data_IF_766020104411
#
_entry.id   IF_766020104411
#
_cell.length_a   1.000
_cell.length_b   1.000
_cell.length_c   1.000
_cell.angle_alpha   90.00
_cell.angle_beta   90.00
_cell.angle_gamma   90.00
#
_symmetry.space_group_name_H-M   'P 1'
#
loop_
_entity.id
_entity.type
_entity.pdbx_description
1 polymer ?
#
# COMPACT_ATOMS: atom_id res chain seq x y z
N UNK A 1 36.20 -1.93 -3.84
CA UNK A 1 35.81 -0.66 -3.74
C UNK A 1 34.65 -1.29 -2.60
N UNK A 2 34.67 -0.02 -2.01
CA UNK A 2 33.58 -0.07 -0.86
C UNK A 2 32.49 0.06 -1.28
N UNK A 3 31.11 -0.34 -1.53
CA UNK A 3 29.81 0.05 -1.88
C UNK A 3 28.64 -0.75 -0.48
N UNK A 4 27.82 -0.41 -0.62
CA UNK A 4 26.66 -1.13 -0.19
C UNK A 4 26.00 -1.92 -1.14
N UNK A 5 25.66 -3.14 0.04
CA UNK A 5 24.20 -4.22 -0.04
C UNK A 5 23.13 -3.64 0.50
N UNK A 6 22.20 -3.56 -0.22
CA UNK A 6 20.95 -3.20 0.23
C UNK A 6 19.53 -4.20 0.00
N UNK A 7 19.22 -4.92 1.06
CA UNK A 7 18.21 -6.21 1.06
C UNK A 7 17.02 -5.37 1.40
N UNK A 8 15.56 -6.15 0.08
CA UNK A 8 14.57 -5.58 0.46
C UNK A 8 13.74 -7.26 0.53
N UNK A 9 13.62 -7.26 1.82
CA UNK A 9 12.59 -8.42 2.34
C UNK A 9 11.37 -8.53 2.36
N UNK A 10 10.48 -9.01 1.88
CA UNK A 10 9.10 -9.85 1.57
C UNK A 10 8.40 -10.40 2.32
N UNK A 11 7.55 -11.00 3.88
CA UNK A 11 7.43 -12.02 4.42
C UNK A 11 6.96 -13.32 2.95
N UNK A 12 7.37 -14.09 3.67
CA UNK A 12 7.21 -15.15 2.72
C UNK A 12 6.04 -16.45 3.25
N UNK A 13 4.86 -15.96 3.24
CA UNK A 13 4.24 -16.86 3.44
C UNK A 13 3.96 -18.27 2.76
N UNK A 14 3.92 -17.83 1.35
CA UNK A 14 3.87 -19.16 0.53
C UNK A 14 4.93 -20.40 0.90
N UNK A 15 5.91 -20.17 1.48
CA UNK A 15 6.73 -20.87 1.99
C UNK A 15 6.65 -22.27 3.37
N UNK A 16 5.23 -21.71 4.23
CA UNK A 16 4.18 -22.29 4.94
C UNK A 16 2.97 -23.21 4.61
N UNK A 17 2.71 -22.84 3.03
CA UNK A 17 1.45 -23.84 2.58
C UNK A 17 1.60 -23.67 1.10
N UNK A 18 1.21 -24.80 0.57
CA UNK A 18 0.64 -24.98 -0.64
C UNK A 18 -0.54 -24.29 -1.36
N UNK A 19 -0.24 -24.01 -2.87
CA UNK A 19 -1.35 -24.02 -3.55
C UNK A 19 -2.67 -25.03 -3.28
N UNK A 20 -3.66 -25.14 -3.19
CA UNK A 20 -4.48 -26.17 -2.88
C UNK A 20 -4.61 -26.50 -1.54
N UNK A 21 -3.61 -26.00 -0.48
CA UNK A 21 -4.29 -26.50 0.72
C UNK A 21 -5.37 -25.36 1.46
N UNK A 22 -5.87 -26.00 2.38
CA UNK A 22 -7.14 -24.87 3.04
C UNK A 22 -6.77 -23.95 3.44
N UNK A 23 -5.66 -23.57 3.68
CA UNK A 23 -5.21 -21.83 3.78
C UNK A 23 -5.18 -20.83 2.46
N UNK A 24 -4.71 -21.81 1.25
CA UNK A 24 -5.04 -21.52 -0.15
C UNK A 24 -6.64 -20.95 -0.51
N UNK A 25 -7.42 -22.19 -0.16
CA UNK A 25 -9.18 -21.71 -0.17
C UNK A 25 -9.15 -20.96 0.34
N UNK A 26 -9.12 -20.32 1.97
CA UNK A 26 -9.51 -18.86 2.43
C UNK A 26 -8.99 -17.67 1.84
N UNK A 27 -7.51 -18.01 1.50
CA UNK A 27 -7.12 -16.88 0.99
C UNK A 27 -7.56 -16.41 -0.83
N UNK A 28 -8.19 -17.54 -1.49
CA UNK A 28 -8.83 -17.67 -2.84
C UNK A 28 -9.93 -17.25 -2.45
N UNK A 29 -10.55 -17.62 -1.28
CA UNK A 29 -12.33 -16.88 -1.35
C UNK A 29 -12.01 -15.25 -1.42
N UNK A 30 -10.87 -14.73 0.00
CA UNK A 30 -11.10 -13.83 0.24
C UNK A 30 -10.14 -12.39 -0.25
N UNK A 31 -9.16 -12.93 -1.40
CA UNK A 31 -8.81 -12.28 -2.03
C UNK A 31 -7.73 -11.21 -1.58
N UNK A 32 -8.19 -10.66 -1.34
CA UNK A 32 -7.49 -9.37 -0.54
C UNK A 32 -7.92 -8.92 1.41
N UNK A 33 -7.11 -8.65 2.09
CA UNK A 33 -7.82 -7.27 3.15
C UNK A 33 -8.26 -6.73 3.04
N UNK A 34 -9.89 -6.29 3.93
CA UNK A 34 -10.26 -5.58 3.92
C UNK A 34 -9.92 -4.48 4.67
N UNK A 35 -9.76 -3.15 4.98
CA UNK A 35 -9.43 -2.38 5.86
C UNK A 35 -10.50 -1.31 6.04
N UNK A 36 -10.69 -1.04 7.35
CA UNK A 36 -12.06 -0.53 7.81
C UNK A 36 -11.59 0.82 9.09
N UNK A 37 -11.80 1.70 9.56
CA UNK A 37 -11.91 2.37 10.34
C UNK A 37 -12.18 1.44 11.75
N UNK A 38 -11.30 1.50 12.61
CA UNK A 38 -11.13 0.25 13.81
C UNK A 38 -10.94 -1.00 13.99
N UNK A 39 -11.20 -1.26 12.45
CA UNK A 39 -10.89 -2.95 12.10
C UNK A 39 -10.46 -3.47 10.37
N UNK A 40 -10.35 -4.64 10.53
CA UNK A 40 -9.63 -5.53 9.13
C UNK A 40 -10.00 -6.77 9.15
N UNK A 41 -10.33 -7.12 8.23
CA UNK A 41 -10.73 -8.49 7.87
C UNK A 41 -9.53 -8.86 6.71
N UNK A 42 -8.89 -9.73 7.21
CA UNK A 42 -7.70 -10.54 6.97
C UNK A 42 -7.65 -11.27 5.77
N UNK A 43 -6.85 -11.16 4.42
CA UNK A 43 -6.81 -12.58 3.88
C UNK A 43 -6.39 -13.21 4.58
N UNK A 44 -5.47 -13.67 5.02
CA UNK A 44 -5.10 -15.02 5.89
C UNK A 44 -5.71 -14.76 7.22
N UNK A 45 -5.30 -16.29 7.73
CA UNK A 45 -5.96 -16.19 8.95
C UNK A 45 -5.30 -15.46 9.57
N UNK A 46 -5.45 -14.87 11.33
CA UNK A 46 -4.44 -13.79 11.63
C UNK A 46 -3.41 -14.98 12.22
N UNK A 47 -3.63 -16.03 12.84
CA UNK A 47 -2.65 -16.68 13.11
C UNK A 47 -1.42 -16.90 11.88
N UNK A 48 -1.56 -17.02 10.95
CA UNK A 48 -0.69 -16.78 10.10
C UNK A 48 -0.09 -15.64 9.35
N UNK A 49 -0.68 -14.67 9.50
CA UNK A 49 -0.62 -13.40 9.45
C UNK A 49 0.60 -13.09 10.38
N UNK A 50 0.62 -13.10 11.73
CA UNK A 50 1.56 -13.26 12.73
C UNK A 50 2.60 -13.74 12.46
N UNK A 51 2.57 -15.15 12.02
CA UNK A 51 3.37 -16.34 12.34
C UNK A 51 4.61 -15.71 10.66
N UNK A 52 4.38 -14.84 10.11
CA UNK A 52 5.34 -14.63 8.86
C UNK A 52 5.05 -13.13 8.83
N UNK A 53 4.57 -12.60 9.36
CA UNK A 53 4.91 -10.84 9.71
C UNK A 53 6.05 -10.46 10.01
N UNK A 54 7.40 -9.20 8.84
CA UNK A 54 8.46 -9.29 9.75
C UNK A 54 8.16 -8.58 10.99
N UNK A 55 8.12 -9.10 12.05
CA UNK A 55 8.06 -8.75 13.18
C UNK A 55 9.67 -8.49 14.41
N UNK A 56 9.38 -7.49 14.93
CA UNK A 56 10.41 -7.23 15.53
C UNK A 56 10.92 -8.21 16.56
N UNK A 57 12.43 -8.52 16.73
CA UNK A 57 12.89 -9.40 17.80
C UNK A 57 12.98 -10.82 16.77
N UNK A 58 12.41 -10.85 15.68
CA UNK A 58 12.52 -12.11 15.18
C UNK A 58 13.19 -12.34 13.95
N UNK A 59 13.26 -13.69 13.93
CA UNK A 59 14.06 -14.77 12.60
C UNK A 59 12.69 -14.86 11.49
N UNK A 60 12.32 -13.75 10.37
CA UNK A 60 11.45 -14.31 9.99
C UNK A 60 11.77 -14.89 8.51
N UNK A 61 11.05 -16.05 7.69
CA UNK A 61 11.16 -16.21 6.74
C UNK A 61 10.64 -15.17 5.76
N UNK A 62 11.59 -14.41 4.74
CA UNK A 62 11.52 -13.93 3.94
C UNK A 62 11.68 -14.11 2.15
N UNK A 63 11.20 -13.64 1.11
CA UNK A 63 11.92 -13.51 -0.35
C UNK A 63 12.64 -12.50 -0.21
N UNK A 64 14.28 -12.01 -0.72
CA UNK A 64 14.81 -11.30 -0.29
C UNK A 64 15.28 -11.03 -1.98
N UNK A 65 15.17 -9.85 -2.40
CA UNK A 65 16.11 -8.90 -3.51
C UNK A 65 17.59 -8.59 -2.43
N UNK A 66 18.46 -8.62 -2.98
CA UNK A 66 19.84 -7.76 -2.56
C UNK A 66 20.23 -6.59 -3.71
N UNK A 67 20.20 -5.34 -3.36
CA UNK A 67 21.17 -4.66 -4.68
C UNK A 67 22.43 -4.29 -3.94
N UNK A 68 23.78 -4.32 -5.25
CA UNK A 68 25.09 -4.60 -4.72
C UNK A 68 24.68 -2.76 -5.38
N UNK A 69 25.39 -2.00 -4.33
CA UNK A 69 25.07 -0.36 -4.91
C UNK A 69 26.74 0.22 -4.43
N UNK A 70 27.12 0.76 -5.46
CA UNK A 70 28.76 1.72 -5.56
C UNK A 70 28.33 2.74 -4.08
N UNK A 71 29.41 3.45 -4.17
CA UNK A 71 29.49 4.80 -3.03
C UNK A 71 28.54 5.75 -4.55
N UNK A 72 28.45 5.50 -5.45
CA UNK A 72 28.01 6.89 -6.60
C UNK A 72 26.99 6.35 -6.99
N UNK A 73 25.96 5.37 -5.42
CA UNK A 73 24.46 4.87 -5.88
C UNK A 73 24.24 3.93 -6.94
N UNK A 74 25.13 3.66 -7.76
CA UNK A 74 24.75 3.06 -9.05
C UNK A 74 24.69 1.29 -8.55
N UNK A 75 23.23 0.72 -9.23
CA UNK A 75 23.64 -0.73 -9.18
C UNK A 75 23.86 -1.67 -9.68
N UNK A 76 24.93 -2.28 -8.91
CA UNK A 76 26.09 -2.92 -10.24
C UNK A 76 26.29 -4.43 -9.74
N UNK A 77 24.75 -4.77 -9.02
CA UNK A 77 24.67 -6.26 -8.95
C UNK A 77 23.08 -6.54 -8.79
N UNK A 78 22.41 -7.93 -8.70
CA UNK A 78 21.05 -7.58 -7.86
C UNK A 78 21.06 -9.44 -7.73
N UNK A 79 20.73 -9.69 -6.92
CA UNK A 79 20.59 -11.28 -5.93
C UNK A 79 19.60 -11.25 -5.50
N UNK A 80 18.18 -12.51 -5.85
CA UNK A 80 17.53 -12.98 -5.00
C UNK A 80 17.33 -14.01 -4.07
N UNK A 81 17.06 -14.42 -2.99
CA UNK A 81 16.98 -15.53 -2.23
C UNK A 81 15.97 -15.98 -1.15
N UNK A 82 15.61 -17.28 -0.81
CA UNK A 82 15.12 -17.34 0.18
C UNK A 82 15.42 -17.75 1.09
N UNK A 83 15.17 -16.94 2.41
CA UNK A 83 16.24 -17.05 3.68
C UNK A 83 15.22 -16.36 5.04
N UNK A 84 15.64 -16.55 6.37
CA UNK A 84 15.36 -15.93 7.36
C UNK A 84 15.99 -14.84 7.38
N UNK A 85 15.46 -13.33 7.76
CA UNK A 85 15.84 -12.33 8.09
C UNK A 85 15.74 -11.89 9.58
N UNK A 86 16.95 -11.57 10.43
CA UNK A 86 16.00 -10.97 11.86
C UNK A 86 16.11 -9.70 11.67
N UNK A 87 15.06 -9.62 12.27
CA UNK A 87 14.66 -8.13 12.16
C UNK A 87 14.81 -7.48 13.60
N UNK A 88 15.69 -6.28 13.08
CA UNK A 88 15.51 -5.76 14.44
C UNK A 88 15.42 -4.66 14.74
N UNK A 89 14.60 -3.85 13.94
CA UNK A 89 13.23 -2.95 14.71
C UNK A 89 12.24 -2.71 13.39
N UNK A 90 11.39 -2.21 13.92
CA UNK A 90 10.22 -1.70 13.39
C UNK A 90 10.16 -0.36 13.40
N UNK A 91 10.48 0.70 11.95
CA UNK A 91 10.33 1.70 12.04
C UNK A 91 9.37 2.18 11.73
N UNK A 92 8.52 3.44 12.57
CA UNK A 92 6.89 3.61 11.98
C UNK A 92 7.09 5.11 11.59
N UNK A 93 6.13 5.28 10.86
CA UNK A 93 5.95 6.78 9.94
C UNK A 93 5.83 7.82 11.44
N UNK A 94 5.37 7.97 12.25
CA UNK A 94 4.83 8.59 13.11
C UNK A 94 5.73 8.71 13.81
N UNK A 95 6.41 7.73 14.03
CA UNK A 95 8.34 7.80 14.84
C UNK A 95 8.87 8.50 14.23
N UNK A 96 9.38 8.22 12.96
CA UNK A 96 10.23 8.46 12.44
C UNK A 96 9.81 9.81 11.52
N UNK A 97 8.72 10.58 11.01
CA UNK A 97 8.46 11.39 9.90
C UNK A 97 8.84 12.61 11.03
N UNK A 98 8.60 12.99 12.54
CA UNK A 98 9.09 14.26 13.26
C UNK A 98 10.83 14.25 13.08
N UNK A 99 11.24 13.60 12.62
CA UNK A 99 13.07 13.38 12.61
C UNK A 99 13.67 13.34 11.35
N UNK A 100 12.86 12.98 10.50
CA UNK A 100 13.25 12.38 9.14
C UNK A 100 12.06 12.74 8.32
N UNK A 101 12.51 14.00 7.56
CA UNK A 101 11.20 14.82 6.59
C UNK A 101 12.29 15.44 5.72
N UNK A 102 12.01 16.53 4.60
CA UNK A 102 12.60 17.22 3.40
C UNK A 102 13.45 18.38 4.37
N UNK A 103 12.49 19.01 5.65
CA UNK A 103 13.40 19.68 6.70
C UNK A 103 14.74 19.40 7.20
N UNK A 104 14.14 18.49 8.12
CA UNK A 104 15.43 17.78 8.56
C UNK A 104 16.82 17.29 7.63
N UNK A 105 16.33 16.57 6.53
CA UNK A 105 17.38 16.31 5.48
C UNK A 105 18.20 17.57 5.23
N UNK A 106 17.48 18.82 4.88
CA UNK A 106 18.18 19.66 4.43
C UNK A 106 18.94 20.69 5.15
N UNK A 107 18.51 20.89 6.56
CA UNK A 107 18.68 21.57 7.34
C UNK A 107 20.01 21.28 8.44
N UNK A 108 19.91 19.63 8.40
CA UNK A 108 20.46 19.11 9.38
C UNK A 108 19.26 18.89 10.76
N UNK A 109 18.79 17.93 10.83
CA UNK A 109 17.94 17.28 11.76
C UNK A 109 18.45 16.89 13.15
N UNK A 110 17.83 16.16 14.12
CA UNK A 110 18.64 15.59 15.15
C UNK A 110 19.09 14.07 15.00
N UNK A 111 20.10 13.88 15.58
CA UNK A 111 20.31 12.36 15.35
C UNK A 111 19.43 11.21 16.51
N UNK A 112 19.41 10.06 15.65
CA UNK A 112 18.51 9.34 16.10
C UNK A 112 18.52 8.07 15.55
N UNK A 113 18.44 6.85 15.79
CA UNK A 113 18.62 5.25 15.66
C UNK A 113 18.56 5.48 14.06
N UNK A 114 19.35 4.86 13.01
CA UNK A 114 18.78 4.31 11.86
C UNK A 114 19.01 5.52 10.73
N UNK A 115 19.43 6.30 11.56
CA UNK A 115 19.57 7.88 10.47
C UNK A 115 20.27 7.71 9.08
N UNK A 116 21.59 7.43 9.67
CA UNK A 116 22.37 7.05 8.47
C UNK A 116 21.95 5.86 7.37
N UNK A 117 21.37 5.01 8.20
CA UNK A 117 20.76 3.65 6.85
C UNK A 117 19.14 4.30 6.02
N UNK A 118 18.71 5.35 6.79
CA UNK A 118 17.76 5.76 5.98
C UNK A 118 18.19 7.07 5.29
N UNK A 119 19.08 7.92 5.81
CA UNK A 119 19.77 8.95 5.00
C UNK A 119 19.93 8.14 3.22
N UNK A 120 20.94 7.19 3.49
CA UNK A 120 21.08 6.48 2.43
C UNK A 120 19.96 5.50 1.43
N UNK A 121 19.26 4.83 2.34
CA UNK A 121 18.19 4.38 1.47
C UNK A 121 17.10 5.73 0.37
N UNK A 122 17.32 6.73 1.12
CA UNK A 122 16.16 8.20 0.67
C UNK A 122 17.13 8.64 -0.81
N UNK A 123 18.57 8.70 -0.22
CA UNK A 123 19.47 8.83 -1.52
C UNK A 123 19.55 8.08 -2.37
N UNK A 124 19.24 6.79 -2.44
CA UNK A 124 19.36 5.57 -3.62
C UNK A 124 17.43 5.93 -4.22
N UNK A 125 17.00 6.02 -3.42
CA UNK A 125 15.00 6.33 -3.79
C UNK A 125 14.95 7.33 -4.72
N UNK A 126 15.87 8.28 -4.75
CA UNK A 126 15.75 9.32 -5.15
C UNK A 126 16.64 9.58 -6.36
N UNK A 127 17.63 8.31 -6.67
CA UNK A 127 18.36 8.11 -7.64
C UNK A 127 17.72 6.99 -8.83
N UNK A 128 16.91 6.27 -7.82
CA UNK A 128 15.66 5.09 -8.84
C UNK A 128 14.65 5.87 -9.33
N UNK A 129 13.93 6.97 -8.95
CA UNK A 129 12.60 7.87 -8.84
C UNK A 129 13.42 8.50 -10.61
N UNK A 130 14.54 9.16 -10.27
CA UNK A 130 15.10 9.89 -11.52
C UNK A 130 15.06 9.15 -12.45
N UNK A 131 16.23 7.98 -12.49
CA UNK A 131 16.46 6.96 -13.50
C UNK A 131 15.31 6.73 -13.95
N UNK A 132 14.03 6.38 -13.52
CA UNK A 132 12.59 6.08 -14.51
C UNK A 132 11.93 7.09 -15.21
N UNK A 133 12.38 8.64 -14.32
CA UNK A 133 12.07 9.56 -15.00
C UNK A 133 10.22 10.38 -14.57
N UNK A 134 10.03 9.54 -13.61
CA UNK A 134 8.22 9.59 -12.99
C UNK A 134 8.31 9.41 -11.99
N UNK A 135 8.17 10.85 -10.96
CA UNK A 135 7.86 10.84 -9.52
C UNK A 135 6.10 10.28 -9.08
N UNK A 136 6.74 9.89 -7.92
CA UNK A 136 5.47 9.07 -7.31
C UNK A 136 4.43 9.37 -7.67
N UNK A 137 3.07 9.35 -7.65
CA UNK A 137 2.20 9.74 -8.38
C UNK A 137 1.28 10.57 -7.20
N UNK A 138 1.63 10.55 -6.03
CA UNK A 138 1.15 10.78 -5.07
C UNK A 138 1.63 12.03 -3.76
N UNK A 139 2.52 12.62 -4.71
CA UNK A 139 2.89 13.82 -4.41
C UNK A 139 1.86 15.27 -3.54
N UNK A 140 1.63 16.04 -2.57
CA UNK A 140 0.66 16.48 -2.43
C UNK A 140 -0.53 15.71 -1.88
N UNK A 141 -0.76 14.52 -1.93
CA UNK A 141 -2.26 14.12 -1.03
C UNK A 141 -2.15 14.06 0.25
N UNK A 142 -3.53 14.25 1.07
CA UNK A 142 -3.57 13.72 2.12
C UNK A 142 -3.95 12.35 2.76
N UNK A 143 -3.49 11.59 2.99
CA UNK A 143 -3.84 10.34 3.86
C UNK A 143 -4.84 10.89 5.68
N UNK A 144 -5.87 9.81 5.71
CA UNK A 144 -6.32 10.34 6.81
C UNK A 144 -6.32 9.32 7.46
N UNK A 145 -5.87 9.01 8.52
CA UNK A 145 -5.86 7.74 10.02
C UNK A 145 -6.83 8.19 10.83
N UNK A 146 -7.83 6.99 10.55
CA UNK A 146 -8.95 6.76 11.68
C UNK A 146 -8.13 6.31 12.74
N UNK A 147 -8.43 6.73 14.05
CA UNK A 147 -8.22 5.92 15.26
C UNK A 147 -10.03 5.42 15.95
N UNK A 148 -10.13 4.38 16.09
CA UNK A 148 -11.59 3.89 17.12
C UNK A 148 -11.31 3.32 18.67
N UNK A 149 -11.07 4.17 19.33
CA UNK A 149 -11.20 3.86 20.86
C UNK A 149 -12.25 3.47 21.42
N UNK A 150 -12.46 1.89 21.04
CA UNK A 150 -13.57 0.93 22.00
C UNK A 150 -14.34 0.93 22.83
N UNK A 151 -13.20 1.30 23.88
CA UNK A 151 -13.40 1.25 25.58
C UNK A 151 -14.29 2.81 25.51
N UNK A 152 -14.41 3.67 24.68
CA UNK A 152 -15.65 4.47 24.94
C UNK A 152 -17.38 4.16 24.32
N UNK A 153 -17.91 4.77 24.95
CA UNK A 153 -19.67 4.71 24.90
C UNK A 153 -20.04 6.02 24.08
N UNK A 154 -20.14 6.01 22.62
CA UNK A 154 -21.11 7.15 22.26
C UNK A 154 -22.92 7.11 21.60
N UNK A 155 -23.32 8.17 22.03
CA UNK A 155 -25.06 7.84 21.81
C UNK A 155 -25.04 6.81 20.68
N UNK A 156 -23.93 7.30 19.72
CA UNK A 156 -24.41 5.77 18.35
C UNK A 156 -23.88 5.17 18.57
N UNK A 157 -23.44 4.22 19.54
CA UNK A 157 -22.94 2.57 20.10
C UNK A 157 -21.47 2.95 20.78
N UNK A 158 -20.78 1.94 20.73
CA UNK A 158 -19.52 1.48 21.31
C UNK A 158 -18.40 1.95 19.95
N UNK A 159 -17.21 3.18 19.85
CA UNK A 159 -15.92 3.38 19.71
C UNK A 159 -16.51 4.75 19.75
N UNK A 160 -15.14 5.99 20.32
CA UNK A 160 -15.11 7.01 19.66
C UNK A 160 -14.08 7.55 18.56
N UNK A 161 -14.27 7.96 18.05
CA UNK A 161 -13.81 8.19 16.41
C UNK A 161 -12.53 9.41 16.73
N UNK A 162 -11.87 9.26 16.26
CA UNK A 162 -10.65 10.58 15.96
C UNK A 162 -9.87 10.45 14.46
N UNK A 163 -10.02 11.17 13.87
CA UNK A 163 -9.32 11.50 12.42
C UNK A 163 -7.90 12.45 12.43
N UNK A 164 -6.92 11.88 11.95
CA UNK A 164 -6.01 12.30 12.03
C UNK A 164 -5.67 12.72 10.70
N UNK A 165 -4.65 13.72 10.18
CA UNK A 165 -4.16 14.08 8.64
C UNK A 165 -2.96 13.68 8.58
N UNK A 166 -2.44 12.80 7.75
CA UNK A 166 -1.33 12.97 7.72
C UNK A 166 -0.79 13.08 6.02
N UNK A 167 0.55 14.64 5.57
CA UNK A 167 0.56 14.96 4.24
C UNK A 167 1.31 13.35 3.57
N UNK A 168 1.18 12.97 2.32
CA UNK A 168 1.64 12.14 1.33
C UNK A 168 2.99 12.78 0.82
N UNK A 169 3.91 11.91 0.78
CA UNK A 169 5.23 11.89 0.05
C UNK A 169 6.43 12.31 0.47
N UNK A 170 6.23 12.13 2.10
CA UNK A 170 7.40 12.02 2.86
C UNK A 170 8.57 11.41 2.13
N UNK A 171 9.93 11.93 2.77
CA UNK A 171 11.09 10.97 2.58
C UNK A 171 10.59 9.26 2.31
N UNK A 172 10.35 9.12 3.64
CA UNK A 172 10.10 7.85 4.19
C UNK A 172 8.78 7.09 3.21
N UNK A 173 7.74 7.87 2.61
CA UNK A 173 7.25 7.27 1.39
C UNK A 173 7.55 6.87 0.46
N UNK A 174 8.45 7.60 -0.15
CA UNK A 174 9.42 7.87 -1.17
C UNK A 174 10.42 6.56 -1.23
N UNK A 175 10.82 6.40 -0.04
CA UNK A 175 12.31 5.22 0.08
C UNK A 175 11.12 3.94 -0.14
N UNK A 176 9.95 3.90 0.82
CA UNK A 176 9.39 2.69 1.04
C UNK A 176 9.03 2.15 -0.65
N UNK A 177 8.48 3.38 -1.60
CA UNK A 177 8.03 3.16 -2.76
C UNK A 177 8.46 3.06 -3.87
N UNK A 178 9.82 3.38 -4.14
CA UNK A 178 10.59 3.12 -5.03
C UNK A 178 11.59 1.80 -4.72
N UNK A 179 11.94 1.48 -3.29
CA UNK A 179 12.13 -0.05 -2.91
C UNK A 179 11.30 -1.26 -3.52
N UNK A 180 10.26 -1.17 -3.42
CA UNK A 180 8.71 -1.84 -3.48
C UNK A 180 8.82 -1.94 -5.15
N UNK A 181 8.56 -0.92 -5.86
CA UNK A 181 8.78 -0.82 -7.16
C UNK A 181 10.12 -1.69 -7.96
N UNK A 182 11.48 -1.07 -7.03
CA UNK A 182 12.44 -1.91 -7.62
C UNK A 182 12.14 -3.79 -7.43
N UNK A 183 11.68 -3.76 -6.42
CA UNK A 183 11.42 -5.30 -6.50
C UNK A 183 10.88 -6.08 -7.43
N UNK A 184 9.12 -5.45 -7.35
CA UNK A 184 8.33 -5.61 -8.06
C UNK A 184 8.68 -5.88 -9.41
N UNK A 185 9.30 -4.60 -9.75
CA UNK A 185 9.69 -4.46 -11.70
C UNK A 185 11.07 -5.60 -12.09
N UNK A 186 11.98 -5.94 -10.33
CA UNK A 186 13.07 -6.82 -10.28
C UNK A 186 12.47 -8.50 -10.77
N UNK A 187 11.50 -8.63 -9.78
CA UNK A 187 10.97 -10.04 -10.09
C UNK A 187 9.66 -10.19 -11.15
N UNK A 188 9.06 -9.35 -11.54
CA UNK A 188 8.12 -9.42 -12.63
C UNK A 188 9.12 -9.87 -14.01
N UNK A 189 10.11 -8.96 -13.81
CA UNK A 189 11.54 -9.18 -15.27
C UNK A 189 11.92 -11.02 -15.49
N UNK A 190 12.02 -10.98 -14.09
CA UNK A 190 13.07 -12.31 -14.00
C UNK A 190 12.24 -13.66 -14.27
N UNK A 191 10.97 -13.50 -13.76
CA UNK A 191 9.22 -14.13 -14.35
C UNK A 191 9.35 -14.60 -15.57
N UNK A 192 9.54 -13.09 -16.11
CA UNK A 192 9.21 -12.71 -17.79
C UNK A 192 10.09 -13.53 -18.46
N UNK A 193 11.52 -13.51 -18.11
CA UNK A 193 12.93 -14.31 -18.63
C UNK A 193 13.01 -15.41 -18.59
N UNK A 194 12.20 -15.99 -17.30
CA UNK A 194 12.23 -17.48 -17.54
C UNK A 194 11.05 -18.07 -17.80
N UNK A 195 10.23 -17.44 -18.16
CA UNK A 195 9.25 -18.19 -19.61
C UNK A 195 8.09 -18.66 -18.43
N UNK A 196 7.99 -18.11 -17.14
CA UNK A 196 7.14 -18.36 -15.94
C UNK A 196 6.19 -17.37 -15.60
N UNK A 197 4.80 -18.37 -15.67
CA UNK A 197 3.66 -17.71 -15.84
C UNK A 197 3.66 -16.50 -14.87
N UNK A 198 3.07 -15.19 -14.67
CA UNK A 198 3.04 -14.71 -13.67
C UNK A 198 1.78 -13.79 -14.08
N UNK A 199 1.54 -12.44 -12.73
CA UNK A 199 0.52 -11.79 -12.71
C UNK A 199 0.89 -10.45 -13.08
N UNK A 200 0.90 -9.69 -14.04
CA UNK A 200 0.99 -8.37 -13.99
C UNK A 200 0.51 -7.02 -13.85
N UNK A 201 1.12 -5.98 -13.49
CA UNK A 201 0.08 -4.68 -13.42
C UNK A 201 0.49 -3.98 -14.46
N UNK A 202 -0.37 -3.87 -15.59
CA UNK A 202 0.10 -2.57 -16.97
C UNK A 202 -0.78 -1.59 -16.83
N UNK A 203 0.13 -0.28 -17.51
CA UNK A 203 -0.45 0.66 -17.76
C UNK A 203 -0.12 1.48 -19.15
N UNK A 204 -1.37 1.37 -19.95
CA UNK A 204 -1.28 2.39 -20.95
C UNK A 204 -1.77 3.07 -21.82
N UNK A 205 -2.21 4.32 -21.43
CA UNK A 205 -2.96 5.47 -22.06
C UNK A 205 -4.23 5.99 -20.48
N UNK A 206 -2.78 5.82 -19.02
CA UNK A 206 -3.18 6.04 -17.97
C UNK A 206 -3.98 4.96 -17.58
N UNK A 207 -4.94 4.01 -17.96
CA UNK A 207 -6.22 3.04 -17.95
C UNK A 207 -4.86 1.96 -16.87
N UNK A 208 -5.09 1.44 -15.89
CA UNK A 208 -4.11 0.10 -15.22
C UNK A 208 -4.95 -1.00 -15.69
N UNK A 209 -4.08 -1.93 -15.81
CA UNK A 209 -5.48 -3.24 -15.75
C UNK A 209 -4.41 -4.54 -15.42
N UNK A 210 -4.68 -5.45 -14.91
CA UNK A 210 -3.89 -6.92 -14.58
C UNK A 210 -4.07 -7.80 -16.10
N UNK A 211 -2.87 -8.41 -16.00
CA UNK A 211 -2.50 -9.30 -17.16
C UNK A 211 -1.33 -10.67 -16.64
N UNK A 212 -1.41 -11.76 -17.90
CA UNK A 212 -0.78 -12.76 -17.21
C UNK A 212 0.86 -12.31 -18.12
N UNK A 213 0.98 -11.76 -19.35
CA UNK A 213 1.82 -10.99 -20.30
C UNK A 213 2.59 -9.78 -19.62
N UNK A 214 3.94 -10.07 -19.48
CA UNK A 214 4.54 -8.75 -18.99
C UNK A 214 4.62 -7.55 -19.82
N UNK A 215 3.68 -6.02 -19.52
CA UNK A 215 4.04 -5.51 -20.36
C UNK A 215 4.09 -4.22 -19.25
N UNK A 216 4.32 -3.23 -20.16
CA UNK A 216 5.15 -1.48 -19.44
C UNK A 216 3.67 -1.07 -18.62
N UNK A 217 4.43 -0.81 -16.98
CA UNK A 217 3.55 0.33 -16.18
C UNK A 217 3.87 1.84 -16.66
N UNK A 218 3.43 2.50 -17.78
CA UNK A 218 3.88 4.02 -18.06
C UNK A 218 3.88 5.16 -16.77
N UNK A 219 2.87 4.60 -15.95
CA UNK A 219 3.01 5.65 -14.95
C UNK A 219 4.07 5.62 -13.47
N UNK A 220 4.65 4.36 -14.29
CA UNK A 220 6.00 4.04 -12.66
C UNK A 220 6.82 3.96 -13.71
N UNK A 221 6.98 4.32 -15.14
CA UNK A 221 8.53 4.04 -16.05
C UNK A 221 9.18 2.95 -15.79
N UNK A 222 8.53 2.03 -15.73
CA UNK A 222 8.80 0.16 -15.97
C UNK A 222 8.59 -0.45 -16.95
N UNK A 223 9.35 -1.39 -17.39
CA UNK A 223 9.04 -2.06 -18.39
C UNK A 223 8.04 -3.02 -17.96
N UNK A 224 8.28 -3.77 -16.48
CA UNK A 224 6.98 -4.59 -16.41
C UNK A 224 6.92 -4.24 -14.79
N UNK A 225 5.79 -4.78 -14.49
CA UNK A 225 5.42 -4.88 -13.43
C UNK A 225 4.65 -5.80 -12.61
N UNK A 226 5.01 -6.53 -11.74
CA UNK A 226 4.54 -7.71 -11.19
C UNK A 226 4.55 -7.27 -9.31
N UNK A 227 3.05 -7.87 -8.88
CA UNK A 227 2.55 -7.50 -7.67
C UNK A 227 3.24 -8.55 -7.01
N UNK A 228 4.07 -8.59 -5.87
CA UNK A 228 5.31 -9.19 -4.90
C UNK A 228 5.34 -9.16 -3.52
N UNK A 229 5.06 -7.79 -3.70
CA UNK A 229 5.37 -7.25 -2.06
C UNK A 229 4.45 -7.22 -0.85
N UNK A 230 3.54 -7.85 -1.26
CA UNK A 230 2.42 -8.03 0.09
C UNK A 230 1.90 -9.45 0.13
N UNK A 231 2.23 -10.37 -0.13
CA UNK A 231 1.53 -11.72 -0.52
C UNK A 231 0.76 -12.14 0.90
N UNK A 232 0.90 -11.45 2.22
CA UNK A 232 -0.24 -11.36 3.18
C UNK A 232 -1.41 -10.89 3.10
N UNK A 233 -1.71 -10.52 2.13
CA UNK A 233 -2.75 -8.90 2.23
C UNK A 233 -3.42 -8.94 0.90
N UNK A 234 -2.96 -9.45 -0.15
CA UNK A 234 -3.38 -9.70 -1.39
C UNK A 234 -2.75 -11.42 -1.87
N UNK A 235 -3.65 -11.86 -2.88
CA UNK A 235 -3.64 -12.79 -3.45
C UNK A 235 -3.16 -12.74 -4.66
N UNK A 236 -2.82 -12.34 -5.35
CA UNK A 236 -1.95 -11.91 -6.52
C UNK A 236 -0.55 -11.88 -6.00
N UNK A 237 -0.54 -11.22 -5.04
CA UNK A 237 1.20 -11.53 -4.57
C UNK A 237 1.39 -13.08 -4.23
N UNK A 238 0.86 -13.56 -3.65
CA UNK A 238 0.99 -14.78 -2.99
C UNK A 238 0.81 -15.90 -4.33
N UNK A 239 0.39 -15.52 -4.77
CA UNK A 239 0.36 -16.02 -6.37
C UNK A 239 1.75 -16.23 -6.93
N UNK A 240 2.30 -14.78 -7.19
CA UNK A 240 3.46 -14.47 -7.25
C UNK A 240 4.90 -15.01 -6.71
N UNK A 241 3.92 -15.13 -5.50
CA UNK A 241 5.52 -15.26 -5.07
C UNK A 241 5.48 -16.35 -4.75
N UNK A 242 4.90 -17.96 -5.04
CA UNK A 242 4.94 -19.11 -5.02
C UNK A 242 5.29 -19.48 -6.43
N UNK A 243 5.38 -18.89 -7.48
CA UNK A 243 6.16 -18.93 -9.12
C UNK A 243 7.63 -18.06 -8.50
N UNK A 244 7.79 -17.13 -7.51
CA UNK A 244 9.14 -16.73 -7.37
C UNK A 244 10.01 -17.53 -6.43
N UNK A 245 9.25 -18.23 -5.55
CA UNK A 245 9.88 -19.54 -5.09
C UNK A 245 10.11 -20.53 -5.54
N UNK A 246 9.21 -21.14 -6.63
CA UNK A 246 9.75 -22.18 -7.64
C UNK A 246 10.76 -21.82 -8.96
N UNK A 247 11.02 -20.46 -9.26
CA UNK A 247 11.96 -20.13 -9.77
C UNK A 247 13.30 -19.87 -9.09
N UNK A 248 13.31 -19.40 -7.70
CA UNK A 248 14.36 -19.64 -6.81
C UNK A 248 15.07 -21.02 -6.84
N UNK A 249 13.94 -22.03 -6.19
CA UNK A 249 14.33 -23.52 -6.12
C UNK A 249 14.16 -24.39 -7.59
N UNK A 250 14.62 -23.74 -8.44
CA UNK A 250 14.77 -24.86 -10.28
C UNK A 250 13.19 -25.42 -10.04
N UNK A 251 12.10 -25.81 -9.44
CA UNK A 251 11.16 -26.77 -9.16
C UNK A 251 9.94 -26.14 -10.08
N UNK A 252 9.28 -27.28 -10.59
CA UNK A 252 7.87 -26.71 -11.14
C UNK A 252 7.56 -25.89 -10.83
N UNK A 253 6.55 -24.38 -11.45
CA UNK A 253 5.98 -23.39 -11.05
C UNK A 253 4.06 -23.96 -10.94
N UNK A 254 3.89 -23.36 -9.48
CA UNK A 254 2.66 -23.96 -8.93
C UNK A 254 1.33 -23.34 -10.25
N UNK A 255 1.61 -22.77 -10.99
CA UNK A 255 0.83 -22.36 -12.01
C UNK A 255 1.30 -22.43 -13.18
N UNK A 256 1.45 -23.75 -13.90
CA UNK A 256 2.20 -23.92 -15.33
C UNK A 256 1.28 -22.81 -16.49
N UNK A 257 1.92 -22.51 -17.65
CA UNK A 257 1.61 -21.69 -18.80
C UNK A 257 0.24 -21.74 -19.58
N UNK A 258 -0.58 -21.08 -19.17
CA UNK A 258 -1.73 -21.05 -19.84
C UNK A 258 -2.88 -21.82 -18.66
N UNK A 259 -2.34 -21.80 -17.37
CA UNK A 259 -3.24 -22.49 -16.31
C UNK A 259 -4.18 -21.54 -16.17
N UNK A 260 -5.91 -22.04 -16.18
CA UNK A 260 -7.06 -21.67 -16.07
C UNK A 260 -7.24 -21.03 -14.72
N UNK A 261 -6.52 -21.75 -13.50
CA UNK A 261 -6.77 -21.10 -11.77
C UNK A 261 -5.68 -19.73 -11.73
N UNK A 262 -4.47 -19.77 -12.80
CA UNK A 262 -3.85 -18.30 -12.99
C UNK A 262 -4.84 -17.28 -13.40
N UNK A 263 -5.50 -17.73 -14.56
CA UNK A 263 -6.58 -16.58 -14.99
C UNK A 263 -7.64 -16.12 -14.04
N UNK A 264 -8.61 -17.13 -13.70
CA UNK A 264 -9.14 -17.34 -12.49
C UNK A 264 -9.01 -16.42 -12.01
N UNK A 265 -7.57 -16.17 -11.11
CA UNK A 265 -6.92 -15.83 -9.77
C UNK A 265 -7.01 -13.95 -10.61
N UNK A 266 -6.57 -13.66 -11.23
CA UNK A 266 -6.24 -12.45 -11.80
C UNK A 266 -7.75 -11.72 -11.67
N UNK A 267 -8.58 -12.64 -12.50
CA UNK A 267 -10.09 -11.97 -13.03
C UNK A 267 -10.84 -11.56 -11.96
N UNK A 268 -11.04 -12.92 -10.52
CA UNK A 268 -11.87 -12.78 -9.41
C UNK A 268 -11.43 -11.81 -8.83
N UNK A 269 -10.26 -11.60 -8.46
CA UNK A 269 -8.85 -10.27 -7.87
C UNK A 269 -9.51 -9.15 -8.22
N UNK A 270 -9.42 -8.80 -9.55
CA UNK A 270 -9.83 -7.24 -10.17
C UNK A 270 -11.08 -7.34 -9.75
N UNK A 271 -12.13 -8.14 -9.76
CA UNK A 271 -13.52 -7.80 -9.75
C UNK A 271 -13.94 -7.52 -8.31
N UNK A 272 -13.34 -7.92 -7.12
CA UNK A 272 -13.65 -8.21 -5.98
C UNK A 272 -12.68 -7.00 -5.02
N UNK A 273 -11.54 -6.93 -5.92
CA UNK A 273 -10.95 -5.28 -5.35
C UNK A 273 -11.36 -4.18 -5.39
N UNK A 274 -11.95 -4.04 -6.54
CA UNK A 274 -13.24 -3.09 -6.71
C UNK A 274 -14.19 -2.64 -5.95
N UNK A 275 -15.05 -4.23 -5.62
CA UNK A 275 -16.15 -3.94 -4.73
C UNK A 275 -15.54 -3.67 -3.15
N UNK A 276 -14.25 -4.20 -3.25
CA UNK A 276 -13.75 -3.88 -1.67
C UNK A 276 -13.33 -2.36 -1.38
N UNK A 277 -12.73 -1.65 -2.33
CA UNK A 277 -12.82 -0.09 -2.28
C UNK A 277 -13.69 0.05 -2.30
N UNK A 278 -15.36 -0.27 -2.68
CA UNK A 278 -15.93 0.91 -2.81
C UNK A 278 -16.62 0.75 -1.50
N UNK A 279 -16.67 -0.64 -0.78
CA UNK A 279 -17.02 -1.46 0.53
C UNK A 279 -16.12 -0.02 1.60
N UNK A 280 -14.73 -0.29 1.49
CA UNK A 280 -13.73 0.69 2.45
C UNK A 280 -14.38 2.14 2.47
N UNK A 281 -14.67 2.92 0.99
CA UNK A 281 -14.91 4.40 1.02
C UNK A 281 -16.54 4.27 1.79
N UNK A 282 -17.32 3.43 1.63
CA UNK A 282 -18.57 3.50 2.66
C UNK A 282 -18.29 4.00 3.99
N UNK A 283 -17.73 2.55 4.33
CA UNK A 283 -17.00 2.47 5.62
C UNK A 283 -16.20 3.63 6.37
N UNK A 284 -15.38 4.39 5.74
CA UNK A 284 -14.64 5.79 5.58
C UNK A 284 -16.19 6.84 5.97
N UNK A 285 -16.83 6.83 5.08
CA UNK A 285 -17.83 8.01 5.00
C UNK A 285 -18.70 7.58 6.34
N UNK A 286 -19.30 6.40 6.82
CA UNK A 286 -19.77 5.78 7.78
C UNK A 286 -19.28 6.56 8.81
N UNK A 287 -17.66 6.48 9.27
CA UNK A 287 -17.16 7.02 10.43
C UNK A 287 -16.56 8.16 10.16
N UNK A 288 -16.85 9.07 9.26
CA UNK A 288 -16.79 10.43 9.37
C UNK A 288 -18.01 11.04 9.52
N UNK A 289 -19.11 10.35 9.09
CA UNK A 289 -20.82 10.89 9.60
C UNK A 289 -20.45 10.73 11.50
N UNK A 290 -20.13 9.25 12.07
CA UNK A 290 -19.98 10.01 13.40
C UNK A 290 -19.53 10.57 13.99
N UNK A 291 -17.96 10.68 13.11
CA UNK A 291 -17.30 12.01 14.05
C UNK A 291 -17.83 13.51 14.11
N UNK A 292 -18.78 13.66 13.15
CA UNK A 292 -19.54 14.53 13.28
C UNK A 292 -19.96 14.70 13.94
N UNK A 293 -21.16 13.70 13.76
CA UNK A 293 -22.21 13.45 15.12
C UNK A 293 -21.82 13.91 16.97
N UNK A 294 -20.00 12.97 16.72
CA UNK A 294 -19.56 13.01 17.98
C UNK A 294 -19.20 14.53 18.11
N UNK A 295 -19.12 15.22 17.50
CA UNK A 295 -18.68 16.32 17.76
C UNK A 295 -19.80 17.81 17.68
N UNK A 296 -20.72 17.45 17.63
CA UNK A 296 -21.88 18.39 17.89
C UNK A 296 -22.15 18.89 16.37
N UNK A 297 -22.02 18.37 15.48
CA UNK A 297 -21.84 18.95 14.41
C UNK A 297 -21.93 20.23 14.38
N UNK A 298 -20.37 20.33 13.74
CA UNK A 298 -19.61 21.99 13.73
C UNK A 298 -19.61 22.47 12.65
N UNK A 299 -19.66 23.77 12.47
CA UNK A 299 -19.32 24.64 11.35
C UNK A 299 -17.89 24.00 10.48
N UNK A 300 -18.05 23.78 9.37
CA UNK A 300 -16.40 23.47 9.04
C UNK A 300 -16.33 24.16 7.99
N UNK A 301 -15.44 24.33 7.59
CA UNK A 301 -14.78 24.80 5.83
C UNK A 301 -14.60 23.80 5.31
N UNK A 302 -15.02 24.05 3.77
CA UNK A 302 -15.24 22.73 2.55
C UNK A 302 -14.42 23.85 1.30
N UNK A 303 -14.06 22.62 0.67
CA UNK A 303 -13.51 23.26 -0.76
C UNK A 303 -14.55 22.37 -1.91
N UNK A 304 -14.99 23.21 -2.81
CA UNK A 304 -15.86 23.04 -3.99
C UNK A 304 -14.79 22.70 -4.76
N UNK A 305 -15.61 21.34 -5.28
CA UNK A 305 -14.98 20.35 -6.16
C UNK A 305 -15.13 20.69 -7.47
N UNK A 306 -16.06 20.41 -7.72
CA UNK A 306 -17.40 21.24 -9.00
C UNK A 306 -18.78 21.06 -8.62
N UNK A 307 -19.48 21.92 -9.79
CA UNK A 307 -20.80 21.79 -9.50
C UNK A 307 -21.70 22.28 -7.88
N UNK A 308 -22.32 20.97 -7.04
CA UNK A 308 -22.83 21.22 -6.28
C UNK A 308 -22.01 20.33 -5.08
N UNK A 309 -20.38 19.33 -5.94
CA UNK A 309 -20.48 19.00 -4.88
C UNK A 309 -19.21 19.81 -4.15
N UNK A 310 -18.70 19.13 -2.70
CA UNK A 310 -17.93 19.75 -2.18
C UNK A 310 -17.12 18.77 -1.09
N UNK A 311 -15.88 19.07 -0.60
CA UNK A 311 -15.86 18.25 0.36
C UNK A 311 -15.27 19.46 1.86
N UNK A 312 -15.25 18.59 2.41
CA UNK A 312 -14.45 18.63 3.75
C UNK A 312 -13.02 18.84 4.17
N UNK A 313 -12.52 20.22 4.20
CA UNK A 313 -10.86 20.23 4.56
C UNK A 313 -10.45 19.51 6.20
N UNK A 314 -11.49 18.94 6.88
CA UNK A 314 -10.77 18.71 8.40
C UNK A 314 -11.09 17.54 8.08
N UNK A 315 -11.73 16.26 7.18
CA UNK A 315 -11.95 14.90 7.23
C UNK A 315 -12.24 15.06 5.59
N UNK A 316 -12.13 13.30 5.18
CA UNK A 316 -12.49 12.89 4.02
C UNK A 316 -13.84 12.81 3.86
N UNK A 317 -14.40 13.52 3.86
CA UNK A 317 -15.74 13.75 3.37
C UNK A 317 -16.07 14.75 2.11
N UNK A 318 -17.09 13.63 1.34
CA UNK A 318 -17.48 14.29 0.04
C UNK A 318 -19.07 14.24 0.03
N UNK A 319 -19.86 14.76 -0.63
CA UNK A 319 -20.79 15.37 -0.60
C UNK A 319 -21.80 16.35 -1.52
N UNK A 320 -23.10 16.18 -2.06
CA UNK A 320 -23.43 17.17 -3.01
C UNK A 320 -24.36 18.02 -2.25
N UNK A 321 -24.34 19.29 -2.29
CA UNK A 321 -25.12 20.82 -1.82
C UNK A 321 -26.37 20.94 -2.73
N UNK A 322 -27.28 20.11 -2.93
CA UNK A 322 -28.30 20.74 -4.40
C UNK A 322 -28.14 22.49 -4.48
N UNK A 323 -28.82 22.93 -3.51
CA UNK A 323 -29.05 24.16 -2.77
C UNK A 323 -28.01 25.18 -2.74
N UNK A 324 -27.09 24.71 -3.44
CA UNK A 324 -25.36 25.68 -3.20
C UNK A 324 -25.25 26.16 -4.83
N UNK A 325 -25.34 27.79 -4.27
CA UNK A 325 -25.22 28.41 -5.82
C UNK A 325 -23.94 27.72 -6.61
N UNK A 326 -23.80 28.06 -7.93
CA UNK A 326 -22.66 27.69 -8.92
C UNK A 326 -21.60 28.69 -8.58
N UNK A 327 -20.76 27.87 -7.75
CA UNK A 327 -18.90 28.17 -7.66
C UNK A 327 -18.36 27.83 -8.46
N UNK A 328 -17.25 28.68 -8.46
CA UNK A 328 -15.87 28.04 -8.87
C UNK A 328 -15.01 27.21 -8.15
N UNK A 329 -14.28 25.80 -8.95
CA UNK A 329 -13.86 24.56 -8.12
C UNK A 329 -12.66 25.54 -7.77
N UNK A 330 -12.35 24.89 -6.55
CA UNK A 330 -11.13 25.53 -5.53
C UNK A 330 -11.78 26.53 -4.69
N UNK A 331 -13.08 26.84 -4.64
CA UNK A 331 -13.50 28.09 -3.48
C UNK A 331 -13.69 27.37 -2.37
N UNK A 332 -13.31 28.79 -1.21
CA UNK A 332 -13.67 27.80 -0.22
C UNK A 332 -14.85 28.39 0.68
N UNK A 333 -15.41 27.68 1.41
CA UNK A 333 -17.06 27.71 1.61
C UNK A 333 -16.91 27.22 2.88
N UNK A 334 -17.89 28.48 4.21
CA UNK A 334 -18.20 27.36 5.39
C UNK A 334 -19.37 26.70 5.62
N UNK A 335 -19.79 25.80 5.73
CA UNK A 335 -21.27 24.91 5.82
C UNK A 335 -21.70 25.09 7.45
N UNK A 336 -22.56 24.94 7.49
CA UNK A 336 -22.90 24.14 9.09
C UNK A 336 -23.98 22.91 8.82
N UNK A 337 -23.66 21.99 9.48
CA UNK A 337 -24.14 20.54 9.59
C UNK A 337 -25.20 21.03 10.39
N UNK A 338 -26.66 20.76 9.58
CA UNK A 338 -27.83 20.53 10.44
C UNK A 338 -28.14 18.79 10.93
N UNK A 339 -27.53 18.03 10.51
CA UNK A 339 -28.01 16.30 10.30
C UNK A 339 -27.06 15.58 9.30
N UNK A 340 -27.31 14.46 9.97
CA UNK A 340 -26.13 12.79 9.52
C UNK A 340 -27.35 12.34 10.10
N UNK A 341 -27.33 11.14 8.52
CA UNK A 341 -27.70 10.03 8.37
C UNK A 341 -27.05 8.71 8.60
N UNK A 342 -26.57 8.21 9.48
CA UNK A 342 -25.99 7.05 9.41
C UNK A 342 -26.25 6.07 8.89
N UNK A 343 -27.87 5.35 8.34
CA UNK A 343 -28.22 4.61 8.01
C UNK A 343 -28.26 4.67 6.36
N UNK A 344 -28.91 5.69 5.63
CA UNK A 344 -28.58 5.78 4.21
C UNK A 344 -27.20 6.89 4.11
N UNK A 345 -26.12 6.71 5.40
CA UNK A 345 -24.91 7.82 5.12
C UNK A 345 -25.21 8.79 4.24
N UNK A 346 -25.59 9.64 5.08
CA UNK A 346 -25.84 10.87 4.38
C UNK A 346 -25.99 11.99 5.44
N UNK A 347 -25.62 13.56 4.63
CA UNK A 347 -25.40 14.67 5.12
C UNK A 347 -26.55 15.69 4.89
#
# INVERSE_FOLDING_TARGET
>A
PAGWRIGIHIAAPGLGFCRTSGLDGIARQRLSTVYMPGNKITMLPEGIVGRFTLGEGRDCPALSLYLDVSRDLIISGKHSCIERVPVVANLRHHDIEPVFNETTLTDGGPDFPWKAELTLLWELATVLEAGRGKPAANQNLVDYNFGVDWSEITPDGPGRIEIGRRARGSPLDKLVAELMIAANSTWGKALADAGIPALYRAQTGGKVRMTTAAAPHEGLGVDCYAWSSSPLRRYVDLVNQWQLIAWLQGTEPAFPPKSPELIAAMRDFELTYAAYADFQRGMERYWCLRWLRQAGHPAMSARVLRESLVRLEAIPLIFKLPSMPTLPPGTRVQLAIDSTDLVDIEV
#
